data_IF_937578451765
#
_entry.id   IF_937578451765
#
_cell.length_a   1.000
_cell.length_b   1.000
_cell.length_c   1.000
_cell.angle_alpha   90.00
_cell.angle_beta   90.00
_cell.angle_gamma   90.00
#
_symmetry.space_group_name_H-M   'P 1'
#
loop_
_entity.id
_entity.type
_entity.pdbx_description
1 polymer ?
#
# COMPACT_ATOMS: atom_id res chain seq x y z
N UNK A 1 14.23 3.64 3.65
CA UNK A 1 13.34 3.68 2.43
C UNK A 1 14.62 4.03 1.30
N UNK A 2 14.83 3.94 0.52
CA UNK A 2 15.46 4.09 -0.66
C UNK A 2 14.55 4.77 -1.57
N UNK A 3 15.02 5.93 -1.42
CA UNK A 3 14.35 7.20 -2.06
C UNK A 3 14.89 7.39 -3.75
N UNK A 4 13.74 6.93 -4.86
CA UNK A 4 14.42 6.89 -5.75
C UNK A 4 13.81 8.32 -6.82
N UNK A 5 14.82 8.71 -7.20
CA UNK A 5 14.57 9.86 -8.19
C UNK A 5 13.42 10.02 -9.06
N UNK A 6 12.39 10.59 -9.60
CA UNK A 6 11.08 10.96 -10.23
C UNK A 6 11.49 10.19 -11.59
N UNK A 7 12.77 10.70 -12.04
CA UNK A 7 12.89 10.57 -13.49
C UNK A 7 13.34 9.07 -13.74
N UNK A 8 13.94 8.42 -12.70
CA UNK A 8 14.69 7.03 -12.84
C UNK A 8 13.25 6.37 -12.76
N UNK A 9 12.35 6.38 -11.93
CA UNK A 9 11.05 5.75 -11.53
C UNK A 9 10.31 5.89 -13.10
N UNK A 10 10.05 7.02 -13.82
CA UNK A 10 9.65 7.33 -14.88
C UNK A 10 9.86 6.21 -15.97
N UNK A 11 11.58 6.08 -16.32
CA UNK A 11 12.32 5.18 -17.04
C UNK A 11 11.91 3.25 -16.77
N UNK A 12 11.96 3.12 -15.42
CA UNK A 12 11.44 2.03 -14.97
C UNK A 12 10.64 1.51 -15.25
N UNK A 13 9.09 2.21 -15.32
CA UNK A 13 7.63 2.07 -15.52
C UNK A 13 7.36 2.41 -17.05
N UNK A 14 8.18 3.32 -17.63
CA UNK A 14 8.19 2.77 -19.03
C UNK A 14 8.60 1.77 -19.48
N UNK A 15 9.50 0.73 -19.25
CA UNK A 15 9.85 -0.49 -19.39
C UNK A 15 9.02 -1.83 -18.52
N UNK A 16 9.15 -1.78 -17.67
CA UNK A 16 7.85 -2.57 -17.17
C UNK A 16 6.70 -2.41 -17.37
N UNK A 17 5.60 -1.85 -17.81
CA UNK A 17 4.43 -1.85 -18.36
C UNK A 17 4.49 -2.41 -19.32
N UNK A 18 4.87 -2.98 -20.03
CA UNK A 18 5.03 -3.88 -21.05
C UNK A 18 5.30 -5.83 -20.88
N UNK A 19 5.06 -5.36 -19.68
CA UNK A 19 5.03 -7.16 -18.89
C UNK A 19 3.71 -7.49 -18.86
N UNK A 20 2.90 -8.84 -18.64
CA UNK A 20 1.92 -9.77 -18.58
C UNK A 20 0.92 -9.29 -17.21
N UNK A 21 1.91 -9.08 -16.36
CA UNK A 21 1.60 -8.23 -14.90
C UNK A 21 2.59 -7.36 -14.46
N UNK A 22 2.09 -6.18 -14.82
CA UNK A 22 3.59 -4.95 -14.47
C UNK A 22 3.69 -4.81 -12.93
N UNK A 23 4.63 -4.70 -12.64
CA UNK A 23 5.05 -4.17 -11.12
C UNK A 23 4.91 -2.79 -10.89
N UNK A 24 5.25 -1.89 -12.25
CA UNK A 24 4.73 -0.19 -11.93
C UNK A 24 4.52 -0.23 -13.20
N UNK A 25 3.99 1.01 -13.18
CA UNK A 25 3.38 1.65 -14.65
C UNK A 25 3.53 2.75 -14.49
N UNK A 26 3.41 3.29 -15.44
CA UNK A 26 3.67 5.03 -15.33
C UNK A 26 2.35 5.53 -14.89
N UNK A 27 1.35 5.21 -14.81
CA UNK A 27 -0.17 6.03 -14.25
C UNK A 27 0.06 5.45 -12.67
N UNK A 28 0.85 4.74 -12.22
CA UNK A 28 0.80 4.05 -10.80
C UNK A 28 1.51 5.29 -10.00
N UNK A 29 2.62 5.62 -10.86
CA UNK A 29 3.35 6.69 -10.73
C UNK A 29 3.09 8.16 -10.66
N UNK A 30 1.51 8.40 -11.20
CA UNK A 30 1.14 9.95 -11.42
C UNK A 30 0.40 9.86 -10.19
N UNK A 31 -0.41 8.21 -9.98
CA UNK A 31 -0.77 8.70 -8.82
C UNK A 31 -0.11 9.21 -7.35
N UNK A 32 0.76 8.10 -7.56
CA UNK A 32 1.88 8.84 -6.37
C UNK A 32 2.37 10.74 -6.53
N UNK A 33 2.28 10.84 -7.22
CA UNK A 33 2.69 12.20 -7.43
C UNK A 33 2.11 13.37 -6.65
N UNK A 34 0.88 12.93 -5.91
CA UNK A 34 -0.53 13.97 -5.62
C UNK A 34 -0.97 13.28 -4.44
N UNK A 35 -1.24 13.66 -3.35
CA UNK A 35 -1.32 13.43 -2.16
C UNK A 35 -2.82 13.09 -2.27
N UNK A 36 -3.40 12.33 -1.80
CA UNK A 36 -5.03 11.74 -1.89
C UNK A 36 -5.65 12.47 -0.10
N UNK A 37 -5.51 13.73 -0.21
CA UNK A 37 -6.18 15.00 0.85
C UNK A 37 -7.32 14.93 0.77
N UNK A 38 -8.57 14.46 1.73
CA UNK A 38 -9.75 15.12 1.48
C UNK A 38 -9.94 16.68 1.53
N UNK A 39 -10.87 17.38 0.63
CA UNK A 39 -11.03 18.67 0.80
C UNK A 39 -11.61 19.07 2.28
N UNK A 40 -11.81 20.63 2.58
CA UNK A 40 -12.53 20.98 3.54
C UNK A 40 -13.81 20.70 4.13
N UNK A 41 -14.50 20.48 2.90
CA UNK A 41 -16.25 20.72 2.54
C UNK A 41 -16.49 19.64 2.36
N UNK A 42 -15.90 19.03 2.22
CA UNK A 42 -16.13 17.22 1.12
C UNK A 42 -17.02 16.81 1.97
N UNK A 43 -18.19 15.49 1.57
CA UNK A 43 -18.84 15.06 2.69
C UNK A 43 -17.60 14.19 2.73
N UNK A 44 -17.56 13.35 3.72
CA UNK A 44 -17.24 12.41 4.61
C UNK A 44 -17.78 10.94 5.13
N UNK A 45 -16.94 10.07 5.26
CA UNK A 45 -17.78 8.15 5.84
C UNK A 45 -18.78 9.18 7.19
N UNK A 46 -18.83 10.14 8.02
CA UNK A 46 -18.94 10.33 9.19
C UNK A 46 -20.73 11.03 8.42
N UNK A 47 -20.79 11.83 7.60
CA UNK A 47 -22.11 11.84 6.33
C UNK A 47 -23.06 10.86 6.19
N UNK A 48 -22.48 9.51 6.37
CA UNK A 48 -23.26 8.45 6.42
C UNK A 48 -23.06 7.99 7.36
N UNK A 49 -23.18 8.30 8.09
CA UNK A 49 -23.23 7.58 10.08
C UNK A 49 -21.57 6.67 10.25
N UNK A 50 -21.07 6.43 9.23
CA UNK A 50 -19.99 5.60 9.32
C UNK A 50 -18.46 5.70 10.01
N UNK A 51 -18.34 5.28 11.37
CA UNK A 51 -17.27 5.22 11.85
C UNK A 51 -16.02 5.01 11.49
N UNK A 52 -14.86 5.57 10.82
CA UNK A 52 -13.93 5.28 10.13
C UNK A 52 -12.66 4.56 10.67
N UNK A 53 -12.35 2.99 10.79
CA UNK A 53 -11.80 2.25 11.55
C UNK A 53 -10.57 2.51 10.95
N UNK A 54 -9.48 2.68 12.43
CA UNK A 54 -7.65 2.71 11.92
C UNK A 54 -7.20 2.12 11.14
N UNK A 55 -6.43 2.13 10.42
CA UNK A 55 -5.60 1.07 9.39
C UNK A 55 -5.00 0.19 10.29
N UNK A 56 -4.23 0.73 11.16
CA UNK A 56 -2.94 -0.21 11.83
C UNK A 56 -4.08 -1.42 12.97
N UNK A 57 -5.39 -0.88 13.07
CA UNK A 57 -6.37 -2.00 13.77
C UNK A 57 -6.64 -3.41 12.91
N UNK A 58 -6.51 -3.31 11.53
CA UNK A 58 -6.96 -4.22 10.31
C UNK A 58 -5.61 -4.92 9.66
N UNK A 59 -4.76 -4.13 9.10
CA UNK A 59 -3.92 -4.16 8.53
C UNK A 59 -2.98 -5.63 8.99
N UNK A 60 -2.19 -5.81 9.94
CA UNK A 60 -1.84 -6.86 10.71
C UNK A 60 -2.58 -8.14 10.51
N UNK A 61 -3.64 -8.62 10.24
CA UNK A 61 -4.51 -9.83 9.96
C UNK A 61 -4.57 -9.31 8.33
N UNK A 62 -4.03 -8.93 7.57
CA UNK A 62 -4.26 -9.22 5.99
C UNK A 62 -2.97 -9.42 5.44
N UNK A 63 -1.67 -8.87 6.12
CA UNK A 63 -0.10 -9.38 5.86
C UNK A 63 0.05 -10.41 6.69
N UNK A 64 -0.85 -10.89 7.32
CA UNK A 64 -0.56 -12.26 8.34
C UNK A 64 0.60 -13.28 7.06
N UNK A 65 0.00 -13.27 5.96
CA UNK A 65 0.71 -14.45 4.11
C UNK A 65 2.39 -13.72 4.45
N UNK A 66 2.29 -12.54 4.71
CA UNK A 66 4.05 -12.00 4.33
C UNK A 66 4.25 -11.43 5.43
N UNK A 67 4.52 -11.76 6.61
CA UNK A 67 5.14 -11.64 7.72
C UNK A 67 6.08 -13.39 7.46
N UNK A 68 7.49 -13.09 7.66
CA UNK A 68 8.35 -14.14 7.85
C UNK A 68 8.60 -14.52 8.59
N UNK A 69 7.84 -16.11 8.98
CA UNK A 69 7.39 -16.99 9.50
C UNK A 69 5.82 -17.21 9.93
N UNK A 70 4.97 -17.16 8.99
CA UNK A 70 3.49 -17.10 9.72
C UNK A 70 3.08 -17.44 10.87
N UNK A 71 1.53 -17.26 10.68
CA UNK A 71 0.98 -17.86 11.59
C UNK A 71 1.42 -19.21 12.89
N UNK A 72 2.02 -19.92 12.02
CA UNK A 72 2.62 -21.50 12.04
C UNK A 72 3.61 -21.41 12.75
N UNK A 73 4.14 -20.10 12.78
CA UNK A 73 6.01 -20.30 13.21
C UNK A 73 5.76 -21.01 14.63
N UNK A 74 5.84 -22.06 14.53
CA UNK A 74 6.13 -23.14 16.12
C UNK A 74 6.41 -22.43 17.34
N UNK A 75 5.83 -21.95 18.57
CA UNK A 75 6.92 -21.92 19.70
C UNK A 75 7.14 -23.38 20.04
N UNK A 76 8.61 -23.19 20.05
CA UNK A 76 9.27 -24.37 20.63
C UNK A 76 9.14 -23.49 21.81
N UNK A 77 8.21 -24.03 22.70
CA UNK A 77 7.97 -24.24 24.06
C UNK A 77 9.93 -25.17 24.54
N UNK A 78 10.40 -24.02 25.13
CA UNK A 78 11.91 -24.81 25.51
C UNK A 78 10.92 -25.42 26.93
N UNK A 79 11.41 -27.28 27.05
CA UNK A 79 11.43 -27.70 28.18
C UNK A 79 12.86 -27.63 28.65
#
# INVERSE_FOLDING_TARGET
>A
MLDIPMPLARLQAALLQFLPKPPLTPDQLRLLRVDNVVQSDALTLKTLGITATPMEAILPGYFVRYRPKGQFSRHLSAG
#
